data_IF_882350238146
#
_entry.id   IF_882350238146
#
_cell.length_a   1.000
_cell.length_b   1.000
_cell.length_c   1.000
_cell.angle_alpha   90.00
_cell.angle_beta   90.00
_cell.angle_gamma   90.00
#
_symmetry.space_group_name_H-M   'P 1'
#
loop_
_entity.id
_entity.type
_entity.pdbx_description
1 polymer ?
#
# COMPACT_ATOMS: atom_id res chain seq x y z
N UNK A 1 10.91 2.61 -19.49
CA UNK A 1 11.37 3.70 -19.18
C UNK A 1 13.05 3.06 -18.94
N UNK A 2 14.06 3.04 -18.90
CA UNK A 2 15.24 2.27 -18.09
C UNK A 2 15.60 3.43 -17.11
N UNK A 3 15.52 3.01 -15.88
CA UNK A 3 15.98 3.46 -14.44
C UNK A 3 17.00 2.63 -14.19
N UNK A 4 18.11 3.42 -13.79
CA UNK A 4 19.42 2.90 -12.94
C UNK A 4 19.14 2.64 -11.44
N UNK A 5 19.72 1.64 -11.07
CA UNK A 5 19.84 0.94 -10.12
C UNK A 5 19.87 2.64 -8.98
N UNK A 6 20.94 3.58 -9.14
CA UNK A 6 21.57 4.89 -8.59
C UNK A 6 20.20 5.94 -8.47
N UNK A 7 19.21 6.03 -9.41
CA UNK A 7 18.73 6.84 -9.29
C UNK A 7 17.07 6.61 -8.87
N UNK A 8 16.78 5.02 -8.43
CA UNK A 8 16.29 4.45 -7.77
C UNK A 8 16.07 4.88 -6.76
N UNK A 9 17.49 4.41 -6.26
CA UNK A 9 17.82 4.26 -4.61
C UNK A 9 17.80 5.26 -4.20
N UNK A 10 18.71 6.72 -4.80
CA UNK A 10 18.58 8.25 -4.74
C UNK A 10 17.30 8.84 -4.60
N UNK A 11 16.04 8.44 -5.42
CA UNK A 11 14.89 9.00 -5.35
C UNK A 11 14.01 8.79 -4.23
N UNK A 12 15.00 7.23 -3.88
CA UNK A 12 13.63 7.02 -2.09
C UNK A 12 14.61 8.16 -1.32
N UNK A 13 15.77 7.91 -1.21
CA UNK A 13 16.28 8.64 -0.33
C UNK A 13 15.86 10.18 -0.33
N UNK A 14 15.79 11.03 -1.40
CA UNK A 14 15.57 12.29 -1.53
C UNK A 14 13.70 11.67 -0.99
N UNK A 15 12.65 11.30 -1.41
CA UNK A 15 11.52 10.93 -0.67
C UNK A 15 11.74 10.70 1.09
N UNK A 16 12.24 10.07 0.96
CA UNK A 16 12.26 9.79 2.74
C UNK A 16 12.66 11.21 3.48
N UNK A 17 13.86 12.27 3.09
CA UNK A 17 13.86 13.49 3.45
C UNK A 17 12.81 14.38 2.98
N UNK A 18 12.13 14.57 2.08
CA UNK A 18 10.96 15.33 1.95
C UNK A 18 9.98 15.23 2.66
N UNK A 19 9.63 14.13 3.19
CA UNK A 19 8.59 13.60 3.87
C UNK A 19 8.90 13.88 5.41
N UNK A 20 9.99 13.63 5.57
CA UNK A 20 10.72 13.64 7.18
C UNK A 20 10.93 15.44 7.15
N UNK A 21 11.07 16.26 6.34
CA UNK A 21 10.82 17.64 6.69
C UNK A 21 9.65 18.15 6.63
N UNK A 22 8.60 17.57 5.82
CA UNK A 22 7.30 18.23 5.78
C UNK A 22 6.75 17.61 7.50
N UNK A 23 6.98 16.72 7.92
CA UNK A 23 6.52 16.38 9.43
C UNK A 23 7.68 17.13 10.66
N UNK A 24 8.44 17.11 10.56
CA UNK A 24 9.65 17.91 11.72
C UNK A 24 8.67 19.35 10.94
N UNK A 25 8.87 20.04 10.52
CA UNK A 25 8.27 21.41 10.05
C UNK A 25 6.91 21.65 10.00
N UNK A 26 5.80 20.53 10.44
CA UNK A 26 4.42 20.70 10.44
C UNK A 26 3.86 21.72 9.08
N UNK A 27 4.81 21.36 7.99
CA UNK A 27 3.94 22.12 6.81
C UNK A 27 2.72 21.31 6.39
N UNK A 28 1.95 21.68 6.61
CA UNK A 28 0.52 21.28 6.17
C UNK A 28 0.43 22.34 4.83
N UNK A 29 0.95 23.32 4.05
CA UNK A 29 0.15 24.07 2.77
C UNK A 29 -0.04 22.87 2.08
N UNK A 30 -1.42 23.37 1.25
CA UNK A 30 -2.34 22.63 0.41
C UNK A 30 -2.17 20.94 0.81
N UNK A 31 -2.40 20.21 1.79
CA UNK A 31 -2.49 19.33 2.50
C UNK A 31 -1.51 18.46 1.63
N UNK A 32 -0.26 18.70 1.36
CA UNK A 32 1.04 18.23 1.14
C UNK A 32 1.63 17.29 1.84
N UNK A 33 1.54 17.66 3.65
CA UNK A 33 2.14 16.79 3.91
C UNK A 33 1.71 15.45 4.59
N UNK A 34 0.11 15.76 4.22
CA UNK A 34 -1.12 14.31 4.31
C UNK A 34 -0.85 13.67 2.62
N UNK A 35 -0.79 14.45 1.59
CA UNK A 35 -0.40 13.53 -0.18
C UNK A 35 1.05 13.01 -0.06
N UNK A 36 1.93 13.38 0.19
CA UNK A 36 3.22 12.82 0.63
C UNK A 36 3.34 11.74 1.50
N UNK A 37 2.99 12.07 2.73
CA UNK A 37 3.03 10.81 3.63
C UNK A 37 2.16 9.91 3.38
N UNK A 38 0.75 10.04 2.90
CA UNK A 38 0.01 8.70 2.07
C UNK A 38 1.17 7.65 1.40
N UNK A 39 1.45 8.79 0.29
CA UNK A 39 2.04 7.79 -1.05
C UNK A 39 3.39 7.18 -0.52
N UNK A 40 4.00 8.30 0.37
CA UNK A 40 4.94 7.31 1.25
C UNK A 40 4.88 5.97 2.20
N UNK A 41 3.60 5.99 2.79
CA UNK A 41 3.05 4.98 3.70
C UNK A 41 2.79 3.94 3.26
N UNK A 42 2.44 4.14 1.53
CA UNK A 42 1.90 3.06 1.02
C UNK A 42 2.22 2.67 0.26
N UNK A 43 3.87 2.89 -0.32
CA UNK A 43 4.53 2.30 -1.44
C UNK A 43 5.57 1.95 -1.01
N UNK A 44 6.87 3.18 -0.65
CA UNK A 44 8.04 2.88 -0.26
C UNK A 44 8.20 2.02 1.02
N UNK A 45 8.01 1.13 1.47
CA UNK A 45 8.45 0.04 2.97
C UNK A 45 8.26 -1.08 1.90
N UNK A 46 6.79 -1.21 1.14
CA UNK A 46 6.66 -2.58 0.40
C UNK A 46 7.78 -2.30 -1.31
N UNK A 47 8.21 -1.27 -1.38
CA UNK A 47 8.76 -1.21 -2.50
C UNK A 47 10.43 -1.53 -1.91
N UNK A 48 11.00 -1.46 -0.99
CA UNK A 48 12.20 -1.26 -0.06
C UNK A 48 12.37 -3.13 0.34
N UNK A 49 11.10 -3.43 0.62
CA UNK A 49 10.84 -4.96 0.96
C UNK A 49 10.84 -6.00 -0.46
N UNK A 50 10.47 -5.04 -1.63
CA UNK A 50 10.54 -5.80 -2.70
C UNK A 50 11.68 -5.89 -3.58
N UNK A 51 12.52 -4.97 -3.16
CA UNK A 51 13.70 -4.84 -3.72
C UNK A 51 14.72 -5.43 -2.83
N UNK A 52 14.60 -5.82 -1.37
CA UNK A 52 15.42 -6.37 -0.63
C UNK A 52 15.34 -7.47 -0.66
N UNK A 53 13.89 -8.43 -1.19
CA UNK A 53 13.70 -9.71 -1.61
C UNK A 53 14.48 -10.13 -2.95
N UNK A 54 14.22 -9.41 -3.72
CA UNK A 54 14.61 -9.58 -4.87
C UNK A 54 13.70 -9.72 -5.77
N UNK A 55 12.07 -9.69 -5.71
CA UNK A 55 10.53 -9.78 -6.44
C UNK A 55 10.71 -8.70 -7.41
N UNK A 56 11.27 -9.43 -9.07
CA UNK A 56 11.59 -8.63 -10.24
C UNK A 56 10.72 -8.97 -11.49
N UNK A 57 10.04 -10.88 -11.36
CA UNK A 57 9.48 -10.87 -12.39
C UNK A 57 7.75 -11.55 -11.98
N UNK A 58 7.43 -10.23 -12.13
CA UNK A 58 5.85 -10.22 -11.62
C UNK A 58 5.68 -8.90 -12.81
N UNK A 59 4.14 -8.92 -13.08
CA UNK A 59 3.65 -8.04 -13.40
C UNK A 59 3.10 -6.92 -13.15
N UNK A 60 2.98 -5.92 -13.71
CA UNK A 60 2.80 -4.23 -13.15
C UNK A 60 1.61 -4.37 -12.08
N UNK A 61 0.31 -4.89 -12.58
CA UNK A 61 -0.49 -5.08 -11.62
C UNK A 61 -0.04 -5.58 -9.74
N UNK A 62 0.38 -6.98 -10.28
CA UNK A 62 1.06 -7.95 -9.07
C UNK A 62 2.24 -6.75 -8.67
N UNK A 63 2.78 -6.24 -9.43
CA UNK A 63 4.11 -5.66 -8.86
C UNK A 63 3.44 -4.45 -7.63
N UNK A 64 2.39 -3.46 -8.31
CA UNK A 64 1.93 -2.49 -7.25
C UNK A 64 1.24 -3.23 -6.15
N UNK A 65 0.34 -4.36 -6.30
CA UNK A 65 -0.49 -5.15 -5.33
C UNK A 65 0.99 -5.45 -4.50
N UNK A 66 1.83 -6.09 -4.61
CA UNK A 66 2.83 -6.34 -3.45
C UNK A 66 3.35 -5.22 -2.56
N UNK A 67 3.49 -3.62 -3.50
CA UNK A 67 4.48 -2.89 -3.41
C UNK A 67 2.96 -2.59 -1.65
N UNK A 68 1.62 -1.91 -2.50
CA UNK A 68 1.02 -2.12 -1.30
C UNK A 68 0.71 -2.87 -0.57
N UNK A 69 0.51 -4.06 -0.44
CA UNK A 69 0.18 -4.76 0.53
C UNK A 69 1.14 -5.47 1.17
N UNK A 70 2.88 -5.17 0.72
CA UNK A 70 3.73 -5.37 1.91
C UNK A 70 4.20 -3.57 2.74
N UNK A 71 3.61 -2.38 2.18
CA UNK A 71 4.27 -1.55 2.81
C UNK A 71 2.66 -1.44 3.64
N UNK A 72 1.57 -1.79 3.61
CA UNK A 72 0.72 -2.19 4.84
C UNK A 72 0.93 -2.82 5.83
N UNK A 73 1.37 -4.20 5.42
CA UNK A 73 2.13 -5.47 6.55
C UNK A 73 2.81 -5.16 7.02
N UNK A 74 4.14 -4.20 6.84
CA UNK A 74 4.89 -3.48 7.33
C UNK A 74 4.48 -2.13 8.07
N UNK A 75 3.79 -1.75 7.90
CA UNK A 75 2.90 -0.60 9.04
C UNK A 75 2.41 -1.33 10.27
N UNK A 76 1.90 -2.39 10.22
CA UNK A 76 1.01 -3.31 11.05
C UNK A 76 1.53 -3.97 11.88
N UNK A 77 2.95 -4.66 11.22
CA UNK A 77 4.14 -5.40 11.91
C UNK A 77 4.61 -4.42 12.56
N UNK A 78 4.83 -3.63 11.77
CA UNK A 78 6.10 -2.45 12.51
C UNK A 78 5.61 -1.59 13.49
N UNK A 79 4.10 -1.40 13.18
CA UNK A 79 3.65 -0.22 14.40
C UNK A 79 3.62 -1.31 15.72
N UNK A 80 3.24 -2.74 15.64
CA UNK A 80 3.28 -3.49 16.62
C UNK A 80 4.19 -4.21 17.54
N UNK A 81 5.79 -4.26 16.53
CA UNK A 81 6.76 -4.15 17.32
C UNK A 81 7.49 -3.12 17.82
N UNK A 82 7.04 -2.18 17.48
CA UNK A 82 7.78 -0.55 17.93
C UNK A 82 6.87 -0.38 18.94
N UNK A 83 5.51 -1.24 19.57
CA UNK A 83 4.70 -0.85 20.65
C UNK A 83 4.98 -1.57 21.58
N UNK A 84 5.95 -2.98 21.27
CA UNK A 84 6.26 -3.78 22.51
C UNK A 84 7.72 -3.35 22.60
N UNK A 85 8.83 -2.85 21.83
CA UNK A 85 10.07 -2.93 21.99
C UNK A 85 10.71 -1.50 22.76
N UNK A 86 9.48 -0.20 22.28
CA UNK A 86 9.94 0.94 23.07
C UNK A 86 9.33 0.75 24.44
N UNK A 87 8.65 0.01 25.34
CA UNK A 87 8.49 0.20 26.75
C UNK A 87 9.75 -0.14 27.50
N UNK A 88 10.23 -1.82 26.66
CA UNK A 88 11.64 -2.12 27.52
C UNK A 88 12.78 -1.26 27.16
N UNK A 89 12.88 0.23 26.42
CA UNK A 89 13.98 0.89 26.89
C UNK A 89 13.52 2.08 27.67
N UNK A 90 11.87 2.74 27.82
CA UNK A 90 11.99 3.52 28.98
C UNK A 90 10.97 4.49 28.42
N UNK A 91 10.59 4.41 26.89
CA UNK A 91 9.73 4.77 25.89
C UNK A 91 8.45 4.86 26.41
N UNK A 92 7.42 5.59 26.83
CA UNK A 92 5.92 5.01 27.14
C UNK A 92 5.77 5.82 26.41
N UNK A 93 5.73 7.19 25.16
CA UNK A 93 4.53 7.95 24.87
C UNK A 93 4.92 7.21 22.72
N UNK A 94 5.01 5.99 22.91
CA UNK A 94 4.88 5.20 21.86
C UNK A 94 4.29 5.36 20.45
N UNK A 95 3.11 5.83 20.23
CA UNK A 95 2.60 6.57 19.06
C UNK A 95 2.38 7.26 19.39
N UNK A 96 3.57 8.56 19.97
CA UNK A 96 3.32 9.87 19.61
C UNK A 96 4.48 9.92 17.95
N UNK A 97 4.64 10.91 17.49
CA UNK A 97 5.11 11.28 15.89
C UNK A 97 6.48 10.59 15.64
N UNK A 98 7.17 11.92 16.81
CA UNK A 98 8.86 11.66 16.82
C UNK A 98 9.21 9.83 17.12
N UNK A 99 9.13 9.18 18.18
CA UNK A 99 9.02 8.26 18.14
C UNK A 99 8.95 7.23 17.18
N UNK A 100 7.99 7.18 16.28
CA UNK A 100 7.23 6.12 15.54
C UNK A 100 7.94 6.42 14.36
N UNK A 101 8.29 8.08 14.17
CA UNK A 101 9.05 8.51 12.49
C UNK A 101 10.44 8.18 12.84
N UNK A 102 11.33 8.12 14.10
CA UNK A 102 13.01 7.89 13.90
C UNK A 102 12.65 6.05 14.44
N UNK A 103 11.98 5.61 14.43
CA UNK A 103 11.53 3.96 14.66
C UNK A 103 11.46 3.53 12.87
N UNK A 104 10.39 3.89 12.51
CA UNK A 104 10.32 3.46 10.65
C UNK A 104 11.53 3.98 9.80
N UNK A 105 11.66 5.41 10.28
CA UNK A 105 13.21 5.58 9.73
C UNK A 105 14.33 4.85 9.81
N UNK A 106 14.71 3.76 10.39
CA UNK A 106 15.28 3.16 10.86
C UNK A 106 15.21 1.74 10.02
N UNK A 107 13.91 1.46 10.47
CA UNK A 107 13.32 0.08 9.47
C UNK A 107 14.04 -0.03 7.85
N UNK A 108 13.43 1.42 7.52
CA UNK A 108 13.25 1.90 6.04
C UNK A 108 15.03 1.98 5.73
N UNK A 109 15.85 2.41 6.61
CA UNK A 109 17.05 2.94 6.19
C UNK A 109 17.97 1.39 6.35
N UNK A 110 17.68 0.09 7.32
CA UNK A 110 18.13 -1.15 6.97
C UNK A 110 17.39 -2.00 5.84
N UNK A 111 16.52 -1.76 5.47
CA UNK A 111 15.77 -2.25 3.74
C UNK A 111 16.64 -1.75 2.99
N UNK A 112 16.75 -0.33 2.86
CA UNK A 112 17.76 -0.04 1.98
C UNK A 112 18.92 -0.05 2.14
N UNK A 113 19.52 -0.09 2.95
CA UNK A 113 20.99 -1.04 2.87
C UNK A 113 21.14 -2.19 1.91
N UNK A 114 20.27 -3.23 2.83
CA UNK A 114 20.23 -4.43 1.99
C UNK A 114 19.78 -4.41 0.37
N UNK A 115 18.76 -3.64 0.54
CA UNK A 115 18.52 -3.67 -0.65
C UNK A 115 19.73 -2.83 -1.80
N UNK A 116 20.56 -2.08 -1.77
CA UNK A 116 21.48 -1.53 -2.31
C UNK A 116 22.02 -2.83 -2.56
N UNK A 117 23.02 -3.40 -1.19
CA UNK A 117 23.92 -4.38 -1.61
C UNK A 117 23.73 -5.69 -2.68
N UNK A 118 21.81 -5.57 -2.25
CA UNK A 118 21.83 -7.33 -2.95
C UNK A 118 21.48 -7.09 -4.48
N UNK A 119 21.09 -5.58 -5.06
CA UNK A 119 20.38 -5.43 -6.36
C UNK A 119 21.67 -4.90 -6.79
N UNK A 120 21.83 -5.44 -8.24
CA UNK A 120 23.14 -4.77 -9.25
C UNK A 120 22.57 -4.30 -10.55
N UNK A 121 21.77 -4.62 -11.09
CA UNK A 121 20.98 -4.43 -12.05
C UNK A 121 19.41 -4.17 -11.94
N UNK A 122 18.58 -3.43 -11.60
CA UNK A 122 17.70 -3.18 -11.99
C UNK A 122 16.83 -3.50 -13.03
N UNK A 123 15.82 -3.88 -13.51
CA UNK A 123 14.72 -4.42 -15.11
C UNK A 123 13.29 -3.64 -14.54
N UNK A 124 12.93 -2.52 -14.79
CA UNK A 124 10.95 -2.67 -14.35
C UNK A 124 10.55 -2.76 -15.95
N UNK A 125 10.10 -3.75 -16.56
CA UNK A 125 9.46 -3.50 -17.63
C UNK A 125 7.67 -2.94 -17.19
N UNK A 126 7.34 -1.97 -17.91
CA UNK A 126 5.88 -1.44 -18.10
C UNK A 126 5.00 -1.99 -19.05
N UNK A 127 4.26 -2.66 -18.73
CA UNK A 127 3.32 -2.92 -20.23
C UNK A 127 2.16 -2.61 -19.98
N UNK A 128 1.20 -1.71 -20.14
CA UNK A 128 -0.34 -1.44 -20.15
C UNK A 128 -1.00 -2.79 -20.66
N UNK A 129 -1.92 -3.42 -19.85
CA UNK A 129 -2.40 -4.05 -20.12
C UNK A 129 -3.75 -3.46 -21.27
N UNK A 130 -4.00 -4.86 -22.26
CA UNK A 130 -4.79 -4.66 -22.73
C UNK A 130 -6.73 -5.16 -22.66
N UNK A 131 -7.09 -4.16 -22.78
CA UNK A 131 -8.78 -4.15 -22.10
C UNK A 131 -9.84 -4.36 -22.69
N UNK A 132 -10.59 -5.72 -22.48
CA UNK A 132 -11.90 -5.89 -23.40
C UNK A 132 -12.68 -5.30 -22.68
N UNK A 133 -14.09 -5.07 -23.07
CA UNK A 133 -15.19 -4.49 -21.77
C UNK A 133 -15.74 -5.11 -21.02
N UNK A 134 -15.19 -6.45 -21.04
CA UNK A 134 -16.06 -7.33 -19.88
C UNK A 134 -14.84 -6.87 -19.01
N UNK A 135 -12.96 -7.21 -19.08
CA UNK A 135 -11.96 -7.05 -18.14
C UNK A 135 -12.25 -5.72 -17.89
N UNK A 136 -12.97 -4.43 -18.68
CA UNK A 136 -13.08 -3.13 -18.16
C UNK A 136 -13.95 -3.42 -16.71
N UNK A 137 -14.95 -3.75 -17.52
CA UNK A 137 -16.26 -4.07 -15.84
C UNK A 137 -15.84 -4.59 -14.58
N UNK A 138 -15.10 -5.39 -15.17
CA UNK A 138 -14.58 -6.49 -13.51
C UNK A 138 -13.22 -5.32 -13.31
N UNK A 139 -12.72 -4.42 -13.70
CA UNK A 139 -11.76 -3.28 -13.19
C UNK A 139 -12.31 -1.88 -12.49
N UNK A 140 -13.30 -1.75 -13.18
CA UNK A 140 -14.14 -0.87 -12.26
C UNK A 140 -15.32 -1.07 -11.59
N UNK A 141 -15.80 -1.77 -11.26
CA UNK A 141 -17.06 -2.56 -10.27
C UNK A 141 -16.68 -2.37 -8.90
N UNK A 142 -15.45 -3.12 -8.62
CA UNK A 142 -15.07 -2.94 -7.42
C UNK A 142 -14.72 -1.69 -6.71
N UNK A 143 -14.23 -0.81 -7.73
CA UNK A 143 -13.87 1.00 -6.65
C UNK A 143 -15.40 1.35 -6.12
N UNK A 144 -16.11 0.82 -6.27
CA UNK A 144 -17.52 1.48 -5.62
C UNK A 144 -17.62 0.62 -4.21
N UNK A 145 -16.79 -0.43 -4.09
CA UNK A 145 -16.66 -0.96 -2.46
C UNK A 145 -15.79 -0.12 -1.62
N UNK A 146 -14.71 0.41 -1.50
CA UNK A 146 -14.36 1.16 -0.78
C UNK A 146 -15.48 2.48 -0.15
N UNK A 147 -15.90 2.80 -1.11
CA UNK A 147 -17.03 4.16 -1.02
C UNK A 147 -17.76 3.55 -0.06
N UNK A 148 -18.53 2.68 -0.77
CA UNK A 148 -19.42 2.17 0.29
C UNK A 148 -18.96 1.65 1.89
N UNK A 149 -18.00 1.25 2.05
CA UNK A 149 -17.29 1.00 2.82
C UNK A 149 -17.09 1.96 3.63
N UNK A 150 -16.71 3.39 3.41
CA UNK A 150 -16.04 4.45 4.41
C UNK A 150 -17.74 5.11 4.76
N UNK A 151 -19.19 4.99 3.45
CA UNK A 151 -20.25 5.57 3.77
C UNK A 151 -20.86 4.39 5.27
N UNK A 152 -20.90 3.23 5.11
CA UNK A 152 -21.32 2.20 6.25
C UNK A 152 -20.48 2.42 7.11
N UNK A 153 -19.34 2.82 7.55
CA UNK A 153 -18.55 3.01 8.55
C UNK A 153 -19.16 4.26 9.19
N UNK A 154 -19.30 5.21 8.58
CA UNK A 154 -19.34 6.68 9.04
C UNK A 154 -21.20 6.22 9.59
N UNK A 155 -22.04 5.35 9.09
CA UNK A 155 -23.27 5.37 9.23
C UNK A 155 -23.45 4.62 10.96
N UNK A 156 -22.89 3.64 10.60
CA UNK A 156 -22.35 2.48 11.44
C UNK A 156 -22.02 3.39 12.99
N UNK A 157 -20.84 3.68 12.87
CA UNK A 157 -20.71 4.26 13.87
C UNK A 157 -21.42 5.69 14.36
N UNK A 158 -22.60 6.04 13.91
CA UNK A 158 -23.42 7.35 14.27
C UNK A 158 -24.66 6.53 14.37
N UNK A 159 -24.37 5.48 15.15
CA UNK A 159 -25.96 5.03 15.84
C UNK A 159 -26.66 4.37 14.63
N UNK A 160 -26.26 4.40 13.29
CA UNK A 160 -26.88 4.18 12.17
C UNK A 160 -27.30 2.45 12.01
N UNK A 161 -28.15 1.83 11.01
CA UNK A 161 -28.16 0.52 10.86
C UNK A 161 -27.51 -0.01 9.57
N UNK A 162 -26.94 -1.13 9.99
CA UNK A 162 -25.54 -1.92 9.60
C UNK A 162 -26.32 -2.42 7.53
N UNK A 163 -27.14 -2.29 7.54
CA UNK A 163 -27.25 -2.26 6.29
C UNK A 163 -26.64 -2.32 4.94
N UNK A 164 -25.58 -0.79 5.39
CA UNK A 164 -24.33 -0.79 3.92
C UNK A 164 -23.42 -1.86 4.40
N UNK A 165 -23.10 -1.46 5.10
CA UNK A 165 -21.75 -2.56 5.60
C UNK A 165 -22.31 -4.39 5.23
N UNK A 166 -23.66 -4.74 5.18
CA UNK A 166 -24.03 -5.92 5.13
C UNK A 166 -23.79 -6.19 3.15
N UNK A 167 -24.25 -4.73 2.60
CA UNK A 167 -24.43 -5.20 1.34
C UNK A 167 -23.44 -4.67 0.08
N UNK A 168 -22.14 -4.02 1.14
CA UNK A 168 -20.49 -4.28 0.79
C UNK A 168 -20.14 -6.09 1.22
N UNK A 169 -20.17 -6.53 2.34
CA UNK A 169 -20.04 -7.35 2.16
C UNK A 169 -20.73 -8.77 1.29
N UNK A 170 -22.02 -8.78 1.03
CA UNK A 170 -22.48 -9.40 -0.33
C UNK A 170 -22.40 -8.77 -0.96
N UNK A 171 -22.18 -7.64 -1.63
CA UNK A 171 -21.50 -7.32 -2.81
C UNK A 171 -19.92 -8.15 -3.11
N UNK A 172 -18.95 -8.15 -2.34
CA UNK A 172 -17.66 -8.26 -2.45
C UNK A 172 -18.07 -10.00 -2.77
N UNK A 173 -18.85 -10.65 -1.87
CA UNK A 173 -18.91 -12.20 -2.31
C UNK A 173 -19.88 -12.39 -3.27
N UNK A 174 -20.48 -11.65 -4.20
CA UNK A 174 -20.46 -12.12 -5.42
C UNK A 174 -20.04 -11.91 -5.96
N UNK A 175 -18.62 -10.61 -6.03
CA UNK A 175 -17.76 -10.12 -7.32
C UNK A 175 -17.03 -11.72 -7.09
N UNK A 176 -16.74 -11.38 -6.57
CA UNK A 176 -15.69 -12.37 -5.82
C UNK A 176 -16.16 -14.38 -6.72
N UNK A 177 -17.19 -14.55 -6.51
CA UNK A 177 -17.97 -15.40 -6.95
C UNK A 177 -18.09 -15.38 -8.70
N UNK A 178 -18.75 -14.39 -9.09
CA UNK A 178 -18.20 -13.66 -10.80
C UNK A 178 -16.90 -14.37 -11.28
N UNK A 179 -15.68 -13.71 -10.56
CA UNK A 179 -14.63 -13.61 -10.60
C UNK A 179 -14.71 -15.49 -10.64
N UNK A 180 -14.60 -15.65 -10.15
CA UNK A 180 -14.71 -17.26 -9.99
C UNK A 180 -15.06 -18.30 -11.11
N UNK A 181 -16.00 -17.82 -11.24
CA UNK A 181 -17.14 -18.87 -12.21
C UNK A 181 -16.58 -17.82 -13.73
N UNK A 182 -16.12 -16.69 -14.23
CA UNK A 182 -15.68 -16.33 -15.49
C UNK A 182 -13.77 -16.38 -15.73
N UNK A 183 -13.18 -17.04 -14.69
CA UNK A 183 -12.05 -16.68 -14.66
C UNK A 183 -11.37 -17.50 -16.07
N UNK A 184 -11.76 -18.04 -17.12
CA UNK A 184 -10.90 -18.76 -17.99
C UNK A 184 -11.00 -17.18 -19.18
N UNK A 185 -12.41 -16.81 -18.68
CA UNK A 185 -12.29 -15.14 -19.76
C UNK A 185 -11.98 -14.22 -19.55
N UNK A 186 -11.81 -13.78 -18.29
CA UNK A 186 -10.73 -12.82 -17.38
C UNK A 186 -9.33 -12.77 -17.60
N UNK A 187 -8.59 -11.60 -17.77
CA UNK A 187 -7.48 -10.90 -17.88
C UNK A 187 -6.71 -11.24 -16.27
N UNK A 188 -5.34 -11.83 -16.81
CA UNK A 188 -4.84 -12.18 -15.21
C UNK A 188 -4.21 -10.89 -14.57
N UNK A 189 -4.80 -9.35 -15.05
CA UNK A 189 -4.37 -8.34 -14.11
C UNK A 189 -5.67 -8.24 -13.15
N UNK A 190 -6.77 -8.65 -13.19
CA UNK A 190 -7.94 -8.20 -13.11
C UNK A 190 -8.08 -8.67 -11.15
N UNK A 191 -7.24 -9.71 -11.09
CA UNK A 191 -6.95 -10.68 -9.61
C UNK A 191 -6.48 -9.72 -8.83
N UNK A 192 -5.67 -9.66 -9.23
CA UNK A 192 -3.90 -8.64 -8.26
C UNK A 192 -4.97 -7.29 -7.89
N UNK A 193 -5.95 -6.77 -9.36
CA UNK A 193 -6.58 -4.93 -8.55
C UNK A 193 -7.37 -5.94 -7.87
N UNK A 194 -8.35 -6.66 -8.10
CA UNK A 194 -9.31 -7.05 -7.34
C UNK A 194 -9.43 -7.01 -5.66
N UNK A 195 -7.96 -8.10 -5.37
CA UNK A 195 -7.69 -8.24 -4.13
C UNK A 195 -7.28 -7.16 -3.43
N UNK A 196 -7.09 -5.62 -3.91
CA UNK A 196 -6.08 -4.97 -3.19
C UNK A 196 -7.53 -3.93 -3.02
N UNK A 197 -8.63 -3.81 -3.96
CA UNK A 197 -9.57 -3.00 -3.73
C UNK A 197 -10.61 -3.58 -2.67
N UNK A 198 -10.83 -5.20 -2.53
CA UNK A 198 -11.49 -5.84 -1.36
C UNK A 198 -11.35 -5.77 -0.20
N UNK A 199 -9.72 -5.72 -0.39
CA UNK A 199 -8.98 -5.67 0.92
C UNK A 199 -8.98 -4.32 1.52
N UNK A 200 -8.64 -3.31 0.70
CA UNK A 200 -9.35 -1.85 1.10
C UNK A 200 -10.68 -1.57 1.65
N UNK A 201 -11.67 -2.59 1.14
CA UNK A 201 -13.07 -2.45 1.52
C UNK A 201 -13.15 -2.97 2.81
N UNK A 202 -12.27 -3.63 3.26
CA UNK A 202 -12.76 -4.63 4.38
C UNK A 202 -11.93 -4.23 5.68
N UNK A 203 -10.51 -3.22 5.45
CA UNK A 203 -10.01 -2.45 5.86
C UNK A 203 -10.75 -1.24 6.60
#
# INVERSE_FOLDING_TARGET
>A
MKLTKNKIFFGILIFVLIVNLLILFDIQYFYLRVIFSFIFLTTVPGLLIMLMLKIREVDFWEYLVYTIGLSVAFLMFGGLFINWVLPLIGIYKLLSTVPLLISFDIFLLIFWIIALKRNNKIYLKVEPPRLDLINKSFLIIPIIFPILSILGAITLNNHGPNYLPLIVLGGIAIYIFFIALLRKKLNKNIYPWSIVIVSLSLL
#
